data_IF_744816995025
#
_entry.id   IF_744816995025
#
_cell.length_a   1.000
_cell.length_b   1.000
_cell.length_c   1.000
_cell.angle_alpha   90.00
_cell.angle_beta   90.00
_cell.angle_gamma   90.00
#
_symmetry.space_group_name_H-M   'P 1'
#
loop_
_entity.id
_entity.type
_entity.pdbx_description
1 polymer ?
#
# COMPACT_ATOMS: atom_id res chain seq x y z
N UNK A 1 16.43 49.12 -38.82
CA UNK A 1 16.19 47.55 -39.54
C UNK A 1 15.00 47.24 -38.53
N UNK A 2 13.84 47.57 -39.22
CA UNK A 2 12.54 46.51 -37.94
C UNK A 2 12.24 45.29 -38.03
N UNK A 3 11.98 45.04 -37.27
CA UNK A 3 11.47 43.17 -36.83
C UNK A 3 10.79 43.26 -37.97
N UNK A 4 10.31 42.95 -39.25
CA UNK A 4 8.73 42.95 -39.55
C UNK A 4 8.59 41.48 -39.45
N UNK A 5 7.58 41.00 -38.85
CA UNK A 5 6.38 40.19 -38.15
C UNK A 5 5.62 40.25 -39.22
N UNK A 6 5.85 39.17 -40.19
CA UNK A 6 5.01 38.05 -41.04
C UNK A 6 3.74 37.53 -40.10
N UNK A 7 2.75 38.41 -41.22
CA UNK A 7 1.28 38.07 -40.73
C UNK A 7 0.61 36.64 -41.42
N UNK A 8 1.43 36.13 -41.61
CA UNK A 8 0.80 35.03 -42.73
C UNK A 8 0.77 33.52 -42.29
N UNK A 9 0.37 33.24 -40.77
CA UNK A 9 0.04 32.28 -39.93
C UNK A 9 -1.72 32.14 -39.82
N UNK A 10 -2.37 33.12 -40.34
CA UNK A 10 -3.64 33.41 -40.46
C UNK A 10 -4.56 31.87 -40.86
N UNK A 11 -4.37 30.94 -39.54
CA UNK A 11 -5.06 29.75 -39.94
C UNK A 11 -6.91 30.65 -39.67
N UNK A 12 -7.64 29.83 -40.41
CA UNK A 12 -9.06 30.74 -39.49
C UNK A 12 -9.59 30.66 -38.74
N UNK A 13 -10.26 30.92 -37.87
CA UNK A 13 -10.92 30.25 -36.30
C UNK A 13 -11.17 29.07 -36.42
N UNK A 14 -11.90 28.86 -37.21
CA UNK A 14 -12.81 27.50 -37.27
C UNK A 14 -11.80 26.32 -38.30
N UNK A 15 -10.63 26.71 -38.60
CA UNK A 15 -9.91 25.74 -39.06
C UNK A 15 -9.19 24.95 -37.65
N UNK A 16 -9.09 25.93 -36.70
CA UNK A 16 -8.43 25.44 -35.61
C UNK A 16 -8.91 24.84 -34.70
N UNK A 17 -10.38 25.29 -34.75
CA UNK A 17 -11.53 24.74 -33.64
C UNK A 17 -12.07 23.27 -34.05
N UNK A 18 -11.84 22.62 -35.94
CA UNK A 18 -11.99 21.73 -36.33
C UNK A 18 -10.96 20.24 -36.04
N UNK A 19 -9.28 21.57 -35.61
CA UNK A 19 -8.71 20.56 -35.46
C UNK A 19 -8.47 20.02 -34.16
N UNK A 20 -9.04 20.77 -33.33
CA UNK A 20 -8.94 20.13 -32.05
C UNK A 20 -9.81 19.46 -31.73
N UNK A 21 -10.97 19.45 -32.13
CA UNK A 21 -12.16 18.36 -32.20
C UNK A 21 -11.26 17.19 -32.79
N UNK A 22 -10.93 17.25 -34.22
CA UNK A 22 -10.15 16.07 -34.58
C UNK A 22 -9.16 15.44 -33.42
N UNK A 23 -8.20 16.06 -32.97
CA UNK A 23 -7.29 15.88 -31.63
C UNK A 23 -8.12 14.71 -31.12
N UNK A 24 -9.24 15.40 -30.16
CA UNK A 24 -9.92 15.30 -28.93
C UNK A 24 -10.34 13.56 -29.79
N UNK A 25 -11.32 13.50 -30.57
CA UNK A 25 -11.79 12.24 -31.16
C UNK A 25 -10.71 10.98 -31.56
N UNK A 26 -9.59 11.47 -31.72
CA UNK A 26 -8.28 10.43 -32.29
C UNK A 26 -7.82 9.94 -31.10
N UNK A 27 -7.75 10.61 -29.76
CA UNK A 27 -6.90 10.61 -29.26
C UNK A 27 -8.09 9.85 -27.80
N UNK A 28 -9.65 9.87 -27.90
CA UNK A 28 -10.34 9.03 -27.56
C UNK A 28 -10.34 7.67 -28.09
N UNK A 29 -10.30 7.52 -29.33
CA UNK A 29 -10.07 5.92 -30.54
C UNK A 29 -9.04 5.48 -29.87
N UNK A 30 -7.69 6.08 -29.77
CA UNK A 30 -6.55 5.55 -28.98
C UNK A 30 -6.51 5.16 -27.90
N UNK A 31 -6.88 5.95 -26.95
CA UNK A 31 -7.25 5.96 -25.75
C UNK A 31 -7.89 4.32 -25.40
N UNK A 32 -9.29 4.45 -26.28
CA UNK A 32 -10.07 3.19 -26.13
C UNK A 32 -9.45 1.94 -26.48
N UNK A 33 -8.59 2.00 -27.70
CA UNK A 33 -7.87 1.12 -28.16
C UNK A 33 -6.78 0.04 -27.46
N UNK A 34 -5.47 1.20 -26.75
CA UNK A 34 -4.75 1.32 -25.77
C UNK A 34 -5.71 0.23 -24.29
N UNK A 35 -6.97 0.97 -24.04
CA UNK A 35 -6.74 0.01 -22.60
C UNK A 35 -7.61 -1.31 -23.55
N UNK A 36 -7.90 -1.55 -24.51
CA UNK A 36 -8.59 -2.95 -25.32
C UNK A 36 -7.52 -3.54 -24.80
N UNK A 37 -6.32 -2.91 -26.02
CA UNK A 37 -5.26 -4.13 -25.79
C UNK A 37 -4.59 -4.50 -24.14
N UNK A 38 -4.52 -3.46 -23.34
CA UNK A 38 -4.06 -4.00 -22.09
C UNK A 38 -5.59 -4.51 -21.02
N UNK A 39 -6.30 -4.84 -21.85
CA UNK A 39 -7.09 -5.65 -20.66
C UNK A 39 -6.64 -6.84 -20.47
N UNK A 40 -7.01 -6.80 -18.58
CA UNK A 40 -6.33 -7.87 -17.88
C UNK A 40 -5.09 -7.32 -16.84
N UNK A 41 -4.41 -6.29 -17.49
CA UNK A 41 -2.98 -5.87 -16.80
C UNK A 41 -3.50 -4.41 -15.79
N UNK A 42 -4.41 -3.02 -16.03
CA UNK A 42 -4.96 -2.40 -15.79
C UNK A 42 -6.31 -1.72 -15.39
N UNK A 43 -6.87 -1.06 -14.23
CA UNK A 43 -8.23 -0.53 -14.31
C UNK A 43 -7.48 1.00 -14.65
N UNK A 44 -7.92 1.46 -15.51
CA UNK A 44 -7.73 2.97 -16.07
C UNK A 44 -8.89 3.39 -16.58
N UNK A 45 -9.31 5.05 -15.54
CA UNK A 45 -10.64 5.69 -16.05
C UNK A 45 -10.29 6.38 -17.62
N UNK A 46 -11.32 6.11 -18.43
CA UNK A 46 -11.61 6.63 -19.29
C UNK A 46 -10.78 8.15 -19.49
N UNK A 47 -11.38 9.33 -19.06
CA UNK A 47 -10.58 10.68 -19.04
C UNK A 47 -9.10 10.17 -18.90
N UNK A 48 -8.47 9.65 -18.06
CA UNK A 48 -6.52 9.50 -18.21
C UNK A 48 -6.32 8.91 -19.15
N UNK A 49 -7.26 7.47 -20.02
CA UNK A 49 -6.48 7.14 -21.12
C UNK A 49 -6.44 8.19 -22.22
N UNK A 50 -7.35 8.93 -22.03
CA UNK A 50 -7.85 10.12 -23.50
C UNK A 50 -6.84 11.09 -23.28
N UNK A 51 -6.32 11.66 -22.25
CA UNK A 51 -5.17 12.61 -21.66
C UNK A 51 -3.80 12.18 -22.11
N UNK A 52 -3.62 10.97 -21.55
CA UNK A 52 -2.13 10.06 -21.72
C UNK A 52 -1.96 9.29 -24.07
N UNK A 53 -3.26 9.55 -24.38
CA UNK A 53 -2.89 8.90 -25.73
C UNK A 53 -3.00 10.54 -26.29
N UNK A 54 -3.59 11.53 -26.15
CA UNK A 54 -3.25 13.01 -26.47
C UNK A 54 -1.60 13.27 -26.12
N UNK A 55 -1.32 13.03 -25.66
CA UNK A 55 0.47 13.00 -25.20
C UNK A 55 1.15 12.15 -25.82
N UNK A 56 0.69 10.93 -25.69
CA UNK A 56 1.43 9.93 -26.86
C UNK A 56 1.65 10.04 -28.15
N UNK A 57 0.17 10.41 -28.70
CA UNK A 57 0.00 10.76 -30.19
C UNK A 57 1.34 11.92 -30.25
N UNK A 58 0.95 13.35 -29.49
CA UNK A 58 2.27 14.14 -29.47
C UNK A 58 3.86 14.04 -30.00
N UNK A 59 4.04 12.83 -29.11
CA UNK A 59 5.06 12.06 -28.76
C UNK A 59 5.79 11.63 -30.58
N UNK A 60 4.39 11.02 -30.59
CA UNK A 60 4.75 9.50 -31.98
C UNK A 60 4.61 10.58 -33.52
N UNK A 61 3.79 11.60 -33.03
CA UNK A 61 4.06 12.29 -34.95
C UNK A 61 5.80 13.25 -34.71
N UNK A 62 5.99 13.47 -33.77
CA UNK A 62 6.91 14.21 -33.55
C UNK A 62 8.41 12.98 -34.20
N UNK A 63 8.10 11.89 -33.70
CA UNK A 63 9.26 10.58 -33.95
C UNK A 63 8.31 10.23 -35.07
N UNK A 64 7.32 10.29 -35.86
CA UNK A 64 7.59 10.19 -37.58
C UNK A 64 8.43 11.61 -38.38
N UNK A 65 8.32 12.40 -37.75
CA UNK A 65 8.65 13.95 -37.97
C UNK A 65 10.28 14.06 -37.96
N UNK A 66 11.15 13.10 -37.03
CA UNK A 66 12.38 13.02 -36.68
C UNK A 66 12.68 11.90 -37.98
N UNK A 67 12.30 10.76 -38.21
CA UNK A 67 12.56 9.93 -39.49
C UNK A 67 12.43 10.24 -40.95
N UNK A 68 11.45 10.56 -40.79
CA UNK A 68 10.64 11.75 -42.16
C UNK A 68 10.30 13.26 -42.12
N UNK A 69 10.74 13.82 -42.34
CA UNK A 69 10.41 15.05 -41.82
C UNK A 69 9.14 15.59 -42.95
N UNK A 70 9.00 14.99 -44.17
CA UNK A 70 8.14 15.02 -45.37
C UNK A 70 6.78 14.35 -45.18
N UNK A 71 6.99 13.59 -43.92
CA UNK A 71 6.00 12.17 -43.79
C UNK A 71 4.25 12.91 -43.63
N UNK A 72 3.12 13.06 -44.37
CA UNK A 72 1.69 13.07 -44.23
C UNK A 72 1.32 12.69 -42.95
N UNK A 73 0.95 13.34 -41.95
CA UNK A 73 0.11 12.48 -40.66
C UNK A 73 -1.01 11.76 -40.81
N UNK A 74 -1.42 11.39 -41.82
CA UNK A 74 -2.33 10.69 -42.18
C UNK A 74 -1.57 9.38 -42.88
N UNK A 75 -0.46 9.05 -42.86
CA UNK A 75 0.31 8.36 -43.52
C UNK A 75 0.25 6.86 -42.56
N UNK A 76 0.89 5.77 -42.97
CA UNK A 76 0.18 5.04 -42.25
C UNK A 76 1.26 4.52 -41.26
N UNK A 77 2.60 5.07 -41.37
CA UNK A 77 3.79 5.31 -40.51
C UNK A 77 3.37 5.80 -39.06
N UNK A 78 2.74 7.28 -39.58
CA UNK A 78 2.95 8.21 -38.24
C UNK A 78 1.56 8.00 -37.27
N UNK A 79 0.21 7.02 -38.14
CA UNK A 79 -0.41 6.70 -37.33
C UNK A 79 0.04 5.51 -36.46
N UNK A 80 0.71 4.91 -37.03
CA UNK A 80 1.55 3.72 -36.24
C UNK A 80 2.28 4.39 -34.66
N UNK A 81 2.88 5.10 -35.13
CA UNK A 81 3.92 5.71 -33.84
C UNK A 81 3.16 6.25 -33.37
N UNK A 82 1.73 7.02 -33.50
CA UNK A 82 1.05 7.96 -32.44
C UNK A 82 -0.03 7.22 -32.12
N UNK A 83 -0.47 5.59 -32.59
CA UNK A 83 -0.69 4.65 -31.71
C UNK A 83 0.01 4.11 -30.67
N UNK A 84 1.40 3.47 -31.18
CA UNK A 84 2.16 2.90 -30.24
C UNK A 84 2.37 3.66 -29.20
N UNK A 85 3.21 5.05 -29.66
CA UNK A 85 3.83 5.78 -28.61
C UNK A 85 2.09 6.11 -27.70
N UNK A 86 0.86 6.40 -27.86
CA UNK A 86 0.14 6.06 -27.06
C UNK A 86 -0.33 4.94 -26.04
N UNK A 87 -0.33 4.08 -26.65
CA UNK A 87 -0.20 2.72 -25.85
C UNK A 87 0.70 2.49 -24.95
N UNK A 88 1.89 3.48 -24.99
CA UNK A 88 3.05 2.91 -24.53
C UNK A 88 2.68 3.87 -23.19
N UNK A 89 2.32 5.10 -23.70
CA UNK A 89 2.10 6.28 -22.44
C UNK A 89 0.95 5.79 -21.32
N UNK A 90 -0.10 5.00 -21.85
CA UNK A 90 -1.15 4.39 -21.12
C UNK A 90 -0.73 3.33 -20.33
N UNK A 91 0.30 2.51 -20.56
CA UNK A 91 0.80 1.25 -19.83
C UNK A 91 1.88 2.00 -18.66
N UNK A 92 2.57 3.29 -19.33
CA UNK A 92 3.56 3.72 -18.35
C UNK A 92 2.89 4.03 -17.33
N UNK A 93 1.79 4.97 -17.84
CA UNK A 93 0.86 5.88 -16.22
C UNK A 93 0.07 4.80 -15.56
N UNK A 94 -0.14 3.54 -16.21
CA UNK A 94 -0.94 2.58 -15.45
C UNK A 94 0.24 1.93 -14.41
N UNK A 95 1.23 1.68 -14.80
CA UNK A 95 2.03 1.30 -14.20
C UNK A 95 2.36 1.93 -13.07
N UNK A 96 2.55 3.40 -13.33
CA UNK A 96 2.87 4.31 -12.10
C UNK A 96 1.49 4.72 -11.43
N UNK A 97 0.56 4.37 -11.92
CA UNK A 97 -0.53 4.35 -11.47
C UNK A 97 -0.90 3.20 -10.51
N UNK A 98 -0.52 2.26 -10.83
CA UNK A 98 -0.74 0.86 -10.13
C UNK A 98 0.15 1.16 -9.00
N UNK A 99 1.40 1.97 -8.97
CA UNK A 99 2.35 1.86 -8.09
C UNK A 99 1.96 3.25 -6.66
N UNK A 100 0.65 3.71 -7.08
CA UNK A 100 0.84 4.52 -6.65
C UNK A 100 -0.79 5.18 -5.74
N UNK A 101 -1.89 3.73 -6.66
CA UNK A 101 -3.11 2.86 -6.29
C UNK A 101 -3.46 2.05 -5.20
N UNK A 102 -3.30 2.90 -3.82
CA UNK A 102 -3.34 2.67 -2.64
C UNK A 102 -4.61 1.77 -3.04
N UNK A 103 -4.34 0.08 -3.04
CA UNK A 103 -5.74 -1.04 -2.69
C UNK A 103 -6.44 -0.14 -1.60
N UNK A 104 -7.79 0.08 -2.18
CA UNK A 104 -9.19 0.29 -0.65
C UNK A 104 -8.50 -0.32 0.20
N UNK A 105 -7.87 -0.16 1.24
CA UNK A 105 -7.88 -0.99 2.29
C UNK A 105 -9.29 -1.46 2.80
N UNK A 106 -9.10 -2.88 2.93
CA UNK A 106 -10.55 -3.54 3.40
C UNK A 106 -10.52 -2.63 4.95
N UNK A 107 -11.61 -2.12 5.71
CA UNK A 107 -12.53 -1.71 6.62
C UNK A 107 -12.17 -2.98 7.47
N UNK A 108 -12.05 -2.27 8.92
CA UNK A 108 -12.31 -3.48 10.17
C UNK A 108 -13.49 -4.43 9.46
N UNK A 109 -14.76 -3.70 9.64
CA UNK A 109 -15.74 -4.63 9.65
C UNK A 109 -15.38 -5.75 8.87
N UNK A 110 -15.09 -5.44 7.68
CA UNK A 110 -14.46 -6.50 6.35
C UNK A 110 -13.72 -7.65 6.58
N UNK A 111 -12.82 -6.97 7.46
CA UNK A 111 -11.40 -7.95 7.80
C UNK A 111 -12.08 -8.96 9.00
N UNK A 112 -13.06 -8.22 9.68
CA UNK A 112 -13.86 -9.39 10.83
C UNK A 112 -14.45 -10.26 10.40
N UNK A 113 -15.26 -9.48 8.86
CA UNK A 113 -16.29 -10.58 8.34
C UNK A 113 -15.39 -11.90 7.43
N UNK A 114 -14.29 -11.67 6.90
CA UNK A 114 -13.56 -12.36 5.96
C UNK A 114 -12.59 -13.71 6.75
N UNK A 115 -13.00 -12.95 8.11
CA UNK A 115 -12.35 -14.22 9.44
C UNK A 115 -10.82 -14.14 9.55
N UNK A 116 -10.55 -14.90 10.24
CA UNK A 116 -8.37 -14.94 10.27
C UNK A 116 -7.85 -15.25 9.05
N UNK A 117 -6.99 -15.20 8.44
CA UNK A 117 -5.92 -15.31 7.75
C UNK A 117 -4.55 -15.76 7.88
N UNK A 118 -3.57 -15.61 7.30
CA UNK A 118 -2.33 -15.57 7.32
C UNK A 118 -2.06 -14.19 7.74
N UNK A 119 -2.57 -13.10 7.14
CA UNK A 119 -2.32 -11.77 7.08
C UNK A 119 -3.42 -11.25 7.93
N UNK A 120 -4.02 -11.76 8.64
CA UNK A 120 -5.50 -11.39 9.63
C UNK A 120 -5.29 -12.36 11.06
N UNK A 121 -4.90 -11.71 12.29
CA UNK A 121 -5.25 -12.51 13.39
C UNK A 121 -6.40 -11.50 14.21
N UNK A 122 -7.17 -12.82 14.88
CA UNK A 122 -8.10 -11.77 16.09
C UNK A 122 -7.36 -11.91 17.69
N UNK A 123 -7.44 -11.28 18.43
CA UNK A 123 -7.49 -11.25 19.92
C UNK A 123 -8.48 -10.61 20.51
N UNK A 124 -8.72 -11.63 21.59
CA UNK A 124 -10.47 -11.19 22.45
C UNK A 124 -10.00 -9.60 23.85
N UNK A 125 -8.32 -9.88 23.39
CA UNK A 125 -7.60 -9.19 24.37
C UNK A 125 -6.61 -8.51 24.28
N UNK A 126 -5.74 -7.65 24.85
CA UNK A 126 -3.89 -7.44 24.42
C UNK A 126 -3.45 -7.26 25.09
N UNK A 127 -3.87 -7.42 27.19
CA UNK A 127 -3.47 -7.07 27.85
C UNK A 127 -4.03 -8.02 29.16
N UNK A 128 -5.43 -8.67 28.96
CA UNK A 128 -6.34 -8.78 30.22
C UNK A 128 -6.13 -10.70 29.38
N UNK A 129 -6.05 -11.32 30.54
CA UNK A 129 -6.01 -13.06 30.38
C UNK A 129 -7.80 -13.02 31.36
N UNK A 130 -8.43 -13.65 29.98
CA UNK A 130 -9.92 -13.72 30.29
C UNK A 130 -10.32 -14.90 31.29
N UNK A 131 -9.31 -16.24 31.76
CA UNK A 131 -9.67 -17.10 32.68
C UNK A 131 -9.56 -16.54 34.07
N UNK A 132 -8.18 -15.41 33.95
CA UNK A 132 -7.65 -15.02 35.56
C UNK A 132 -8.57 -13.57 35.90
N UNK A 133 -9.16 -13.25 34.86
CA UNK A 133 -9.73 -11.47 34.89
C UNK A 133 -9.15 -10.09 35.13
N UNK A 134 -7.65 -11.35 35.26
CA UNK A 134 -6.02 -10.25 35.60
C UNK A 134 -5.65 -9.39 34.21
N UNK A 135 -4.40 -8.33 34.55
CA UNK A 135 -3.40 -8.21 33.96
C UNK A 135 -2.77 -9.37 33.12
N UNK A 136 -1.79 -9.45 32.46
CA UNK A 136 -1.22 -10.46 31.96
C UNK A 136 -0.03 -10.71 31.28
N UNK A 137 1.23 -10.44 31.49
CA UNK A 137 2.43 -10.00 30.56
C UNK A 137 2.31 -10.74 29.41
N UNK A 138 2.03 -12.19 29.88
CA UNK A 138 1.75 -13.19 28.37
C UNK A 138 0.92 -13.21 27.64
N UNK A 139 0.00 -11.79 28.00
CA UNK A 139 -0.78 -11.89 26.73
C UNK A 139 -0.21 -10.37 25.83
N UNK A 140 0.49 -9.15 26.54
CA UNK A 140 1.35 -7.96 25.83
C UNK A 140 1.97 -9.14 24.98
N UNK A 141 2.81 -10.29 25.77
CA UNK A 141 3.87 -10.61 24.56
C UNK A 141 3.27 -11.43 23.55
N UNK A 142 2.37 -11.82 23.71
CA UNK A 142 1.38 -12.57 22.39
C UNK A 142 1.27 -11.75 21.59
N UNK A 143 0.88 -10.17 21.33
CA UNK A 143 0.32 -9.16 20.83
C UNK A 143 1.86 -8.74 19.95
N UNK A 144 3.09 -8.65 20.92
CA UNK A 144 4.21 -8.25 20.53
C UNK A 144 5.05 -9.50 19.45
N UNK A 145 4.69 -10.79 19.75
CA UNK A 145 4.93 -11.83 19.04
C UNK A 145 4.48 -11.80 17.70
N UNK A 146 3.46 -11.94 17.65
CA UNK A 146 2.32 -11.75 16.32
C UNK A 146 2.74 -10.64 15.59
N UNK A 147 2.95 -9.22 16.44
CA UNK A 147 3.01 -7.83 15.37
C UNK A 147 4.84 -8.30 14.88
N UNK A 148 5.56 -9.01 15.71
CA UNK A 148 6.90 -9.68 14.96
C UNK A 148 6.74 -10.10 13.85
N UNK A 149 5.86 -11.50 13.99
CA UNK A 149 5.46 -12.47 12.58
C UNK A 149 5.47 -12.10 11.55
N UNK A 150 4.11 -10.51 11.42
CA UNK A 150 3.63 -9.63 10.50
C UNK A 150 4.99 -9.03 10.16
N UNK A 151 6.05 -8.27 10.82
CA UNK A 151 6.64 -7.53 9.81
C UNK A 151 8.12 -8.09 9.52
N UNK A 152 8.05 -9.63 9.75
CA UNK A 152 9.01 -10.46 9.26
C UNK A 152 8.62 -11.27 8.38
N UNK A 153 7.23 -11.14 8.08
CA UNK A 153 6.89 -11.99 7.01
C UNK A 153 6.31 -10.40 5.56
N UNK A 154 5.08 -10.75 5.03
CA UNK A 154 4.59 -9.30 4.23
C UNK A 154 3.53 -8.69 4.27
N UNK A 155 3.47 -8.55 6.14
CA UNK A 155 3.12 -7.66 6.77
C UNK A 155 1.64 -8.21 7.54
N UNK A 156 0.65 -7.54 7.88
CA UNK A 156 -0.66 -8.31 8.34
C UNK A 156 -1.35 -7.31 9.36
N UNK A 157 -2.30 -7.16 9.49
CA UNK A 157 -3.35 -6.92 10.72
C UNK A 157 -3.84 -7.59 11.77
N UNK A 158 -3.92 -6.85 13.14
CA UNK A 158 -3.98 -7.71 14.36
C UNK A 158 -5.63 -7.15 14.41
N UNK A 159 -6.25 -7.52 14.87
CA UNK A 159 -7.47 -6.63 15.66
C UNK A 159 -7.79 -7.50 17.18
N UNK A 160 -7.81 -6.27 18.00
CA UNK A 160 -8.30 -6.90 19.08
C UNK A 160 -9.33 -6.22 19.52
N UNK A 161 -9.94 -7.10 20.79
CA UNK A 161 -11.46 -6.86 21.06
C UNK A 161 -12.44 -7.63 20.32
N UNK A 162 -12.09 -8.62 19.29
CA UNK A 162 -12.82 -9.64 18.37
C UNK A 162 -12.49 -10.89 19.37
N UNK A 163 -13.60 -12.07 19.05
CA UNK A 163 -13.40 -13.69 19.34
C UNK A 163 -12.80 -13.91 18.17
N UNK A 164 -12.84 -15.34 18.33
CA UNK A 164 -12.49 -16.02 17.75
C UNK A 164 -13.41 -16.59 16.17
N UNK A 165 -14.78 -16.05 16.58
CA UNK A 165 -16.07 -16.12 15.80
C UNK A 165 -15.78 -15.06 15.21
N UNK A 166 -15.33 -13.76 15.48
CA UNK A 166 -15.45 -12.64 14.45
C UNK A 166 -16.21 -11.66 14.93
N UNK A 167 -16.70 -12.10 16.56
CA UNK A 167 -17.71 -11.19 16.94
C UNK A 167 -17.14 -9.92 18.14
N UNK A 168 -17.16 -8.99 17.94
CA UNK A 168 -16.64 -8.00 18.94
C UNK A 168 -17.27 -8.11 20.09
N UNK A 169 -16.20 -7.58 21.14
CA UNK A 169 -16.09 -8.15 22.48
C UNK A 169 -16.11 -6.69 23.12
N UNK A 170 -15.11 -5.50 22.75
CA UNK A 170 -14.85 -4.79 23.20
C UNK A 170 -13.68 -4.32 23.51
N UNK A 171 -12.74 -3.25 23.73
CA UNK A 171 -11.03 -3.06 24.87
C UNK A 171 -11.99 -2.80 26.36
N UNK A 172 -13.19 -3.01 26.92
CA UNK A 172 -13.54 -2.18 27.97
C UNK A 172 -12.40 -2.84 29.46
N UNK A 173 -12.34 -4.58 28.97
CA UNK A 173 -11.24 -5.02 30.17
C UNK A 173 -9.73 -4.62 29.77
N UNK A 174 -9.22 -4.45 28.80
CA UNK A 174 -8.59 -3.90 28.70
C UNK A 174 -7.78 -2.48 29.20
N UNK A 175 -8.99 -1.58 28.93
CA UNK A 175 -9.08 -0.24 29.09
C UNK A 175 -9.30 0.19 30.68
N UNK A 176 -10.00 -0.87 31.09
CA UNK A 176 -9.99 -1.09 32.94
C UNK A 176 -8.43 -1.16 33.74
N UNK A 177 -7.59 -1.85 33.10
CA UNK A 177 -6.81 -1.98 33.15
C UNK A 177 -5.32 -0.62 33.34
N UNK A 178 -5.96 0.33 32.89
CA UNK A 178 -5.52 1.85 32.69
C UNK A 178 -5.86 2.72 33.87
N UNK A 179 -4.78 3.51 34.15
CA UNK A 179 -5.08 4.43 34.90
C UNK A 179 -6.54 5.33 35.03
N UNK A 180 -6.63 5.58 33.40
CA UNK A 180 -8.08 5.89 32.94
C UNK A 180 -8.51 5.17 31.62
N UNK A 181 -9.84 4.58 31.49
CA UNK A 181 -10.24 4.24 30.55
C UNK A 181 -10.16 5.20 28.83
N UNK A 182 -9.12 5.24 28.34
CA UNK A 182 -9.09 6.21 27.52
C UNK A 182 -8.23 5.07 26.11
N UNK A 183 -8.49 5.32 24.97
CA UNK A 183 -7.95 5.04 23.60
C UNK A 183 -6.56 5.58 23.54
N UNK A 184 -6.00 6.60 24.05
CA UNK A 184 -4.57 7.81 23.96
C UNK A 184 -3.79 7.15 24.66
N UNK A 185 -4.27 6.40 25.88
CA UNK A 185 -3.38 5.41 26.81
C UNK A 185 -3.12 4.64 26.73
N UNK A 186 -4.46 3.59 25.79
CA UNK A 186 -4.21 2.24 25.16
C UNK A 186 -3.36 2.51 24.33
N UNK A 187 -3.07 3.08 23.42
CA UNK A 187 -2.24 3.33 22.09
C UNK A 187 -0.89 3.87 22.67
N UNK A 188 -0.73 4.95 23.72
CA UNK A 188 0.70 4.55 24.52
C UNK A 188 1.16 3.81 25.00
N UNK A 189 0.33 3.06 25.91
CA UNK A 189 1.05 1.74 26.50
C UNK A 189 1.38 0.93 25.40
N UNK A 190 0.75 0.87 24.10
CA UNK A 190 0.53 -0.66 22.98
C UNK A 190 2.00 0.08 22.45
N UNK A 191 2.55 1.26 22.11
CA UNK A 191 3.96 1.81 21.27
C UNK A 191 4.75 1.44 22.53
N UNK A 192 4.58 2.06 23.50
CA UNK A 192 5.49 1.60 24.65
C UNK A 192 5.71 0.13 24.55
N UNK A 193 5.48 -0.85 24.82
CA UNK A 193 5.10 -2.21 24.21
C UNK A 193 6.05 -2.45 23.48
N UNK A 194 5.51 -2.15 22.15
CA UNK A 194 6.41 -2.38 20.96
C UNK A 194 7.79 -1.84 20.93
N UNK A 195 7.62 -0.68 21.29
CA UNK A 195 9.34 -0.05 21.10
C UNK A 195 10.14 -0.83 22.00
N UNK A 196 9.59 -1.13 23.34
CA UNK A 196 11.03 -1.97 24.07
C UNK A 196 10.89 -3.69 23.55
N UNK A 197 9.78 -4.61 22.73
CA UNK A 197 9.96 -5.54 22.23
C UNK A 197 10.55 -5.54 21.00
N UNK A 198 10.16 -4.70 19.90
CA UNK A 198 10.95 -4.92 18.44
C UNK A 198 11.90 -3.80 18.36
N UNK A 199 11.99 -2.92 19.01
CA UNK A 199 12.74 -1.59 18.92
C UNK A 199 12.10 -0.20 18.44
N UNK A 200 12.66 0.86 18.61
CA UNK A 200 11.64 1.95 17.68
C UNK A 200 12.14 1.81 16.40
N UNK A 201 12.31 0.83 15.43
CA UNK A 201 12.57 1.04 14.06
C UNK A 201 11.62 -0.28 13.69
N UNK A 202 11.01 -1.24 14.71
CA UNK A 202 10.22 -1.85 14.67
C UNK A 202 8.88 -1.49 15.11
N UNK A 203 8.60 -0.80 15.66
CA UNK A 203 7.48 0.24 16.38
C UNK A 203 6.88 0.99 15.23
N UNK A 204 7.82 1.56 14.42
CA UNK A 204 7.41 2.64 13.31
C UNK A 204 7.01 2.14 12.77
N UNK A 205 7.08 1.20 11.80
CA UNK A 205 6.43 0.33 11.23
C UNK A 205 4.61 -0.17 11.31
N UNK A 206 4.46 0.38 12.49
CA UNK A 206 3.60 -0.77 13.05
C UNK A 206 2.32 0.74 13.20
N UNK A 207 0.83 0.90 12.75
CA UNK A 207 -0.25 2.11 12.83
C UNK A 207 -1.40 1.38 13.59
N UNK A 208 -2.04 2.23 14.14
CA UNK A 208 -3.04 2.01 15.28
C UNK A 208 -4.28 2.40 14.75
N UNK A 209 -5.58 2.20 14.96
CA UNK A 209 -6.40 2.74 14.61
C UNK A 209 -7.65 2.17 15.67
N UNK A 210 -8.90 2.73 16.01
CA UNK A 210 -9.85 2.64 16.77
C UNK A 210 -10.91 3.00 15.72
N UNK A 211 -11.83 1.62 15.97
CA UNK A 211 -13.22 2.02 15.58
C UNK A 211 -14.32 1.23 16.59
N UNK A 212 -15.29 1.31 16.21
CA UNK A 212 -16.68 1.03 16.54
C UNK A 212 -17.89 0.10 15.80
N UNK A 213 -17.29 -1.30 16.04
CA UNK A 213 -18.35 -2.36 15.50
C UNK A 213 -19.43 -2.66 16.32
N UNK A 214 -20.44 -3.17 15.22
CA UNK A 214 -21.56 -4.00 16.45
C UNK A 214 -21.40 -5.28 16.58
N UNK A 215 -21.56 -5.68 17.79
CA UNK A 215 -21.56 -6.88 18.19
C UNK A 215 -22.62 -7.42 18.08
N UNK A 216 -23.16 -9.13 18.14
CA UNK A 216 -24.49 -9.63 18.22
C UNK A 216 -25.45 -9.17 18.19
N UNK A 217 -25.55 -8.19 19.32
CA UNK A 217 -26.75 -7.90 19.76
C UNK A 217 -27.12 -6.60 19.11
N UNK A 218 -25.86 -5.85 18.08
CA UNK A 218 -26.12 -4.95 17.68
C UNK A 218 -25.41 -3.40 18.67
N UNK A 219 -24.84 -3.97 19.39
CA UNK A 219 -24.54 -3.22 20.43
C UNK A 219 -22.76 -2.63 19.76
N UNK A 220 -22.61 -1.74 19.83
CA UNK A 220 -21.09 -0.73 18.98
C UNK A 220 -20.07 -0.98 19.90
N UNK A 221 -19.22 -1.74 20.27
CA UNK A 221 -18.06 -2.12 20.71
C UNK A 221 -16.98 -1.58 20.23
N UNK A 222 -15.70 -1.10 20.70
CA UNK A 222 -14.72 -0.43 20.40
C UNK A 222 -13.36 -1.73 19.95
N UNK A 223 -13.10 -1.86 19.10
CA UNK A 223 -11.89 -2.35 18.32
C UNK A 223 -10.51 -1.56 18.50
N UNK A 224 -9.46 -2.12 18.35
CA UNK A 224 -8.24 -1.86 18.15
C UNK A 224 -7.86 -2.58 16.98
N UNK A 225 -7.76 -1.82 15.87
CA UNK A 225 -6.90 -2.52 14.45
C UNK A 225 -5.42 -1.79 14.35
N UNK A 226 -4.52 -2.90 14.88
CA UNK A 226 -3.27 -2.77 14.45
C UNK A 226 -2.38 -3.21 13.32
N UNK A 227 -2.00 -2.69 12.68
CA UNK A 227 -1.47 -2.85 11.17
C UNK A 227 0.08 -3.06 10.78
N UNK A 228 0.94 -3.99 10.61
CA UNK A 228 1.93 -3.61 10.87
C UNK A 228 2.23 -4.19 9.20
N UNK A 229 3.17 -3.00 8.86
CA UNK A 229 3.54 -3.25 7.08
C UNK A 229 5.10 -4.13 7.19
N UNK A 230 5.21 -5.12 6.31
CA UNK A 230 6.28 -5.76 6.23
C UNK A 230 7.46 -4.67 5.99
N UNK A 231 8.70 -5.11 6.90
CA UNK A 231 9.73 -4.79 7.38
C UNK A 231 11.06 -4.44 6.29
N UNK A 232 12.06 -3.42 5.94
CA UNK A 232 12.90 -3.68 4.56
C UNK A 232 13.98 -3.95 5.90
N UNK A 233 13.94 -5.07 6.62
CA UNK A 233 15.09 -5.73 7.62
C UNK A 233 14.61 -6.64 8.46
N UNK A 234 15.88 -7.47 9.20
CA UNK A 234 14.87 -8.49 10.04
C UNK A 234 14.26 -7.71 11.28
N UNK A 235 13.39 -7.73 12.16
CA UNK A 235 12.50 -7.46 13.35
C UNK A 235 12.89 -8.23 14.34
N UNK A 236 13.61 -8.54 15.67
CA UNK A 236 13.82 -9.56 16.46
C UNK A 236 12.75 -9.02 17.86
N UNK A 237 12.19 -9.57 17.86
CA UNK A 237 11.54 -9.45 19.24
C UNK A 237 12.60 -9.52 20.78
N UNK A 238 12.32 -8.73 21.86
CA UNK A 238 13.35 -8.90 22.84
C UNK A 238 12.15 -9.46 23.93
N UNK A 239 11.78 -10.68 24.64
CA UNK A 239 10.63 -10.32 25.53
C UNK A 239 11.27 -9.88 26.83
N UNK A 240 12.46 -9.83 27.18
CA UNK A 240 12.50 -8.79 28.15
C UNK A 240 14.02 -8.38 28.12
N UNK A 241 14.22 -7.72 29.26
CA UNK A 241 15.65 -7.10 28.91
C UNK A 241 17.11 -7.87 28.71
N UNK A 242 17.00 -9.12 29.16
CA UNK A 242 18.25 -9.79 29.52
C UNK A 242 17.77 -10.97 28.47
N UNK A 243 16.24 -11.75 27.87
CA UNK A 243 16.07 -12.39 26.83
C UNK A 243 17.20 -12.31 25.56
N UNK A 244 17.17 -13.45 24.79
CA UNK A 244 18.14 -13.45 23.69
C UNK A 244 17.35 -12.69 23.32
N UNK A 245 17.28 -12.21 21.75
CA UNK A 245 16.54 -11.61 20.60
C UNK A 245 15.89 -13.00 19.86
N UNK A 246 14.98 -13.14 19.56
CA UNK A 246 13.97 -13.83 18.78
C UNK A 246 13.30 -13.70 17.73
N UNK A 247 13.92 -14.17 16.65
CA UNK A 247 13.30 -14.19 15.37
C UNK A 247 11.73 -14.24 15.16
N UNK A 248 10.27 -14.16 14.93
CA UNK A 248 9.20 -14.80 14.77
C UNK A 248 9.12 -14.26 13.37
N UNK A 249 8.18 -15.63 12.68
CA UNK A 249 7.45 -14.91 11.31
C UNK A 249 6.57 -16.08 11.30
N UNK A 250 5.48 -15.51 10.59
CA UNK A 250 4.46 -16.26 10.15
C UNK A 250 4.22 -17.04 8.71
N UNK A 251 3.44 -18.43 9.35
CA UNK A 251 3.91 -19.28 8.58
C UNK A 251 2.19 -20.21 8.64
N UNK A 252 1.52 -19.68 7.68
CA UNK A 252 -0.18 -19.94 7.09
C UNK A 252 -0.40 -19.30 8.32
N UNK A 253 -1.28 -19.51 9.15
CA UNK A 253 -2.19 -18.55 10.00
C UNK A 253 -1.22 -19.32 11.36
N UNK A 254 0.09 -18.88 11.63
CA UNK A 254 0.10 -19.65 12.91
C UNK A 254 1.92 -18.61 12.88
N UNK A 255 2.42 -18.29 14.06
CA UNK A 255 3.18 -17.13 14.68
C UNK A 255 4.43 -18.34 15.03
N UNK A 256 5.48 -18.21 14.28
CA UNK A 256 6.41 -19.69 14.43
C UNK A 256 7.80 -18.55 14.91
N UNK A 257 8.55 -19.17 15.98
CA UNK A 257 10.04 -18.74 16.26
C UNK A 257 10.89 -19.34 15.63
N UNK A 258 11.77 -19.08 15.07
CA UNK A 258 12.66 -19.58 14.27
C UNK A 258 13.71 -19.90 14.96
N UNK A 259 14.60 -21.05 15.12
CA UNK A 259 16.01 -21.66 15.49
C UNK A 259 17.16 -20.66 14.70
N UNK A 260 18.27 -20.26 15.27
CA UNK A 260 19.58 -19.57 14.91
C UNK A 260 19.41 -19.48 13.28
N UNK A 261 19.90 -21.12 13.04
CA UNK A 261 19.94 -21.68 12.11
C UNK A 261 18.98 -21.35 10.79
N UNK A 262 17.93 -21.82 10.90
CA UNK A 262 16.74 -21.69 10.06
C UNK A 262 16.52 -19.97 10.03
N UNK A 263 16.47 -19.30 10.48
CA UNK A 263 16.36 -17.80 10.86
C UNK A 263 17.62 -17.00 9.93
N UNK A 264 18.92 -17.31 10.21
CA UNK A 264 19.73 -16.97 9.48
C UNK A 264 19.76 -17.23 7.52
N UNK A 265 19.01 -18.06 7.21
CA UNK A 265 18.67 -18.86 6.12
C UNK A 265 17.63 -17.98 5.76
N UNK A 266 16.27 -17.46 6.23
CA UNK A 266 15.39 -16.92 6.10
C UNK A 266 15.81 -15.41 5.98
N UNK A 267 16.44 -15.19 6.46
CA UNK A 267 17.00 -13.99 6.90
C UNK A 267 17.75 -13.50 5.35
N UNK A 268 18.83 -14.41 4.85
CA UNK A 268 19.58 -14.51 3.64
C UNK A 268 18.53 -14.14 2.35
N UNK A 269 17.23 -14.99 2.23
CA UNK A 269 16.12 -15.04 1.34
C UNK A 269 16.04 -14.05 1.35
N UNK A 270 14.46 -13.65 2.25
CA UNK A 270 13.47 -12.08 2.53
C UNK A 270 14.42 -10.89 2.27
N UNK A 271 15.97 -10.85 2.08
CA UNK A 271 16.39 -9.11 2.59
C UNK A 271 17.79 -9.86 2.20
N UNK A 272 17.90 -9.79 1.01
CA UNK A 272 19.31 -10.29 -0.04
C UNK A 272 20.08 -9.25 0.13
N UNK A 273 21.39 -9.32 0.74
CA UNK A 273 22.26 -8.65 0.38
C UNK A 273 22.53 -8.28 -0.35
N UNK A 274 22.04 -7.67 -1.88
CA UNK A 274 23.16 -7.48 -3.47
C UNK A 274 23.16 -6.01 -3.26
N UNK A 275 23.83 -5.00 -4.09
CA UNK A 275 24.40 -3.42 -4.20
C UNK A 275 23.22 -2.53 -4.14
N UNK A 276 21.97 -3.18 -4.95
CA UNK A 276 20.96 -2.69 -5.65
C UNK A 276 19.89 -2.65 -4.04
N UNK A 277 19.89 -3.85 -3.15
CA UNK A 277 18.76 -3.90 -2.02
C UNK A 277 18.70 -3.08 -0.93
N UNK A 278 20.11 -2.19 -0.91
CA UNK A 278 20.02 -1.27 0.63
C UNK A 278 19.65 -0.02 -0.27
N UNK A 279 19.60 0.10 -1.18
CA UNK A 279 19.26 1.18 -2.08
C UNK A 279 17.71 1.48 -1.77
N UNK A 280 17.12 0.14 -2.30
CA UNK A 280 15.90 0.24 -2.49
C UNK A 280 15.08 -0.14 -1.36
N UNK A 281 15.30 -0.36 -0.36
CA UNK A 281 15.02 -0.67 1.36
C UNK A 281 15.24 1.03 1.74
N UNK A 282 16.44 1.31 1.52
CA UNK A 282 16.34 2.77 2.43
C UNK A 282 15.47 3.67 1.50
N UNK A 283 15.20 4.14 0.41
CA UNK A 283 13.95 4.57 -0.58
C UNK A 283 12.97 3.88 -0.40
N UNK A 284 12.07 2.75 0.33
CA UNK A 284 10.91 2.54 0.43
C UNK A 284 10.62 3.04 1.98
N UNK A 285 11.94 2.98 2.58
CA UNK A 285 11.70 3.35 4.26
C UNK A 285 11.23 4.95 4.01
N UNK A 286 11.95 5.75 3.30
CA UNK A 286 12.08 7.26 3.91
C UNK A 286 10.56 7.78 2.57
N UNK A 287 10.35 6.96 1.94
CA UNK A 287 9.10 7.35 1.25
C UNK A 287 7.51 6.88 2.20
N UNK A 288 7.91 6.11 2.92
CA UNK A 288 6.51 5.77 4.03
C UNK A 288 6.56 6.75 5.16
N UNK A 289 7.88 7.30 5.69
CA UNK A 289 7.92 8.49 6.95
C UNK A 289 7.24 9.82 6.16
N UNK A 290 7.71 9.82 5.39
CA UNK A 290 6.84 11.23 4.01
C UNK A 290 5.14 11.21 4.13
N UNK A 291 5.08 9.76 4.50
CA UNK A 291 3.04 9.73 4.14
C UNK A 291 2.59 9.80 5.61
N UNK A 292 3.34 10.00 6.87
CA UNK A 292 2.46 10.03 7.88
C UNK A 292 2.68 11.60 8.44
N UNK A 293 3.28 12.55 8.20
CA UNK A 293 2.70 14.29 8.00
C UNK A 293 0.87 14.98 7.19
#
# INVERSE_FOLDING_TARGET
MEFSLNPSLGLPLWVLSLALISVLVVSFVFGWIARLLLRGRAQLSTTASVVMSILGSAVGFALAWLIRPTVAPTSPLAISLALGASVIAVAAYASVAAHFQRPQRATTAELVRAGESDQVEFKSTARVNLHTGAKDDKMEQVVAKTLAAFLNADGGTLIVGVDDAGTPLGLDRDLATMKAPDHDRFQLWLRDLLTTALGPNGAALVTVEFEALPDGDGIARDVCRITAGASPRPVFLRPNKNAAPELWVRTGNSSRQLAVDAASEYVMHRWPLGPGAGIAAQFRAAMRFSQGR
#
